data_IF_727831596503
#
_entry.id   IF_727831596503
#
_cell.length_a   1.000
_cell.length_b   1.000
_cell.length_c   1.000
_cell.angle_alpha   90.00
_cell.angle_beta   90.00
_cell.angle_gamma   90.00
#
_symmetry.space_group_name_H-M   'P 1'
#
loop_
_entity.id
_entity.type
_entity.pdbx_description
1 polymer ?
#
# COMPACT_ATOMS: atom_id res chain seq x y z
N UNK A 1 25.35 -1.61 -6.79
CA UNK A 1 23.89 -2.19 -5.82
C UNK A 1 24.48 -1.66 -4.29
N UNK A 2 24.18 -0.54 -4.04
CA UNK A 2 24.53 0.02 -2.29
C UNK A 2 23.79 -0.77 -1.36
N UNK A 3 24.35 -1.99 -0.56
CA UNK A 3 23.24 -1.73 0.34
C UNK A 3 23.41 -1.30 2.07
N UNK A 4 22.32 -0.70 1.53
CA UNK A 4 22.23 0.42 3.27
C UNK A 4 22.28 -0.66 4.50
N UNK A 5 22.53 -0.36 5.74
CA UNK A 5 22.57 -0.49 7.12
C UNK A 5 22.01 0.91 7.59
N UNK A 6 20.60 0.58 7.93
CA UNK A 6 19.77 1.36 8.80
C UNK A 6 19.96 0.72 10.65
N UNK A 7 20.70 1.50 11.18
CA UNK A 7 20.71 0.59 12.57
C UNK A 7 19.66 1.66 13.71
N UNK A 8 18.88 1.48 13.85
CA UNK A 8 17.54 1.92 14.89
C UNK A 8 17.69 1.16 16.20
N UNK A 9 17.77 1.95 17.07
CA UNK A 9 18.76 1.29 18.32
C UNK A 9 18.63 -0.06 18.78
N UNK A 10 19.27 -0.59 18.07
CA UNK A 10 19.92 -2.32 18.08
C UNK A 10 19.13 -3.00 17.51
N UNK A 11 18.43 -2.62 16.42
CA UNK A 11 17.60 -3.39 14.93
C UNK A 11 18.14 -2.86 13.91
N UNK A 12 18.61 -3.87 13.47
CA UNK A 12 19.05 -3.94 11.62
C UNK A 12 17.96 -4.06 10.64
N UNK A 13 17.85 -3.15 10.21
CA UNK A 13 16.61 -2.77 8.57
C UNK A 13 18.12 -3.28 7.41
N UNK A 14 17.66 -4.21 6.76
CA UNK A 14 18.55 -4.53 5.94
C UNK A 14 17.05 -4.56 4.40
N UNK A 15 17.82 -3.13 3.64
CA UNK A 15 17.15 -2.82 2.64
C UNK A 15 17.84 -2.40 1.41
N UNK A 16 17.24 -2.82 0.21
CA UNK A 16 18.11 -2.70 -1.39
C UNK A 16 17.49 -1.80 -1.86
N UNK A 17 18.03 -0.15 -1.67
CA UNK A 17 17.33 1.29 -1.85
C UNK A 17 18.23 2.16 -1.44
N UNK A 18 17.30 2.88 -1.80
CA UNK A 18 18.08 4.78 -1.03
C UNK A 18 17.99 5.02 0.28
N UNK A 19 18.76 5.37 0.95
CA UNK A 19 18.92 5.30 2.52
C UNK A 19 18.38 6.84 2.48
N UNK A 20 17.94 7.52 1.74
CA UNK A 20 17.72 8.90 1.59
C UNK A 20 16.91 9.28 2.36
N UNK A 21 16.27 10.12 3.29
CA UNK A 21 15.08 10.87 3.56
C UNK A 21 14.37 11.82 2.29
N UNK A 22 13.74 11.58 1.78
CA UNK A 22 13.12 11.50 0.91
C UNK A 22 12.31 12.83 1.61
N UNK A 23 12.66 13.74 2.75
CA UNK A 23 11.99 14.62 3.65
C UNK A 23 11.99 15.81 2.92
N UNK A 24 12.51 16.00 1.83
CA UNK A 24 12.87 17.55 0.80
C UNK A 24 11.87 17.24 -0.58
N UNK A 25 11.44 15.59 -0.78
CA UNK A 25 10.55 15.74 -1.80
C UNK A 25 8.81 16.20 -1.92
N UNK A 26 8.54 16.93 -2.37
CA UNK A 26 7.12 17.40 -2.42
C UNK A 26 6.27 16.68 -2.27
N UNK A 27 5.78 15.45 -3.17
CA UNK A 27 5.23 14.73 -3.21
C UNK A 27 5.09 13.06 -1.45
N UNK A 28 6.34 13.80 -0.57
CA UNK A 28 6.25 13.26 0.66
C UNK A 28 6.11 13.76 1.88
N UNK A 29 6.03 15.34 1.57
CA UNK A 29 5.93 16.67 2.27
C UNK A 29 4.14 16.76 2.35
N UNK A 30 3.84 17.03 0.99
CA UNK A 30 2.59 17.63 0.79
C UNK A 30 1.71 16.29 0.08
N UNK A 31 0.20 16.10 1.32
CA UNK A 31 -0.72 15.59 1.27
C UNK A 31 -1.28 15.31 -0.12
N UNK A 32 -1.58 16.54 -0.91
CA UNK A 32 -2.02 16.39 -1.69
C UNK A 32 -1.44 16.17 -3.28
N UNK A 33 -0.01 15.72 -2.89
CA UNK A 33 0.72 15.37 -3.89
C UNK A 33 0.86 13.87 -4.12
N UNK A 34 0.38 13.39 -2.66
CA UNK A 34 0.59 11.94 -1.84
C UNK A 34 0.13 10.84 -3.66
N UNK A 35 1.11 9.64 -3.95
CA UNK A 35 1.57 8.93 -5.03
C UNK A 35 2.31 9.53 -6.04
N UNK A 36 2.64 10.46 -5.76
CA UNK A 36 3.69 11.23 -6.73
C UNK A 36 4.88 10.58 -6.75
N UNK A 37 5.50 9.46 -5.90
CA UNK A 37 6.43 8.95 -6.12
C UNK A 37 6.81 7.71 -6.95
N UNK A 38 5.06 7.26 -7.38
CA UNK A 38 4.85 6.17 -8.06
C UNK A 38 5.70 6.29 -9.43
N UNK A 39 6.05 5.12 -10.13
CA UNK A 39 6.80 5.31 -11.37
C UNK A 39 8.17 6.03 -11.47
N UNK A 40 8.42 6.36 -10.31
CA UNK A 40 9.92 7.22 -10.01
C UNK A 40 10.97 6.33 -9.24
N UNK A 41 12.05 6.75 -9.36
CA UNK A 41 13.40 6.16 -8.57
C UNK A 41 12.94 5.35 -7.53
N UNK A 42 12.01 5.83 -6.66
CA UNK A 42 11.49 5.54 -5.21
C UNK A 42 10.26 4.11 -5.70
N UNK A 43 10.01 3.57 -6.65
CA UNK A 43 9.11 2.89 -7.03
C UNK A 43 10.34 1.69 -7.53
N UNK A 44 9.70 -0.09 -7.46
CA UNK A 44 10.32 -1.10 -8.28
C UNK A 44 9.55 -1.08 -9.53
N UNK A 45 8.65 -0.52 -10.04
CA UNK A 45 8.11 -0.07 -11.24
C UNK A 45 7.81 -1.36 -11.71
N UNK A 46 7.26 -2.38 -10.95
CA UNK A 46 6.64 -4.09 -11.35
C UNK A 46 5.52 -3.93 -11.66
N UNK A 47 5.22 -4.94 -12.52
CA UNK A 47 3.84 -5.09 -12.93
C UNK A 47 3.90 -6.68 -13.27
N UNK A 48 2.40 -7.10 -13.30
CA UNK A 48 2.06 -8.21 -13.62
C UNK A 48 2.14 -8.30 -15.11
N UNK A 49 2.78 -9.85 -15.57
CA UNK A 49 3.06 -10.57 -16.83
C UNK A 49 1.07 -10.02 -17.30
N UNK A 50 1.39 -9.54 -18.90
CA UNK A 50 0.33 -9.28 -19.51
C UNK A 50 -0.85 -10.76 -19.50
N UNK A 51 -2.08 -10.68 -19.68
CA UNK A 51 -3.40 -11.10 -19.19
C UNK A 51 -4.07 -11.73 -20.13
N UNK A 52 -4.96 -12.48 -20.72
CA UNK A 52 -5.38 -12.35 -21.96
C UNK A 52 -6.80 -12.50 -21.56
N UNK A 53 -7.63 -13.04 -20.39
CA UNK A 53 -8.45 -12.46 -19.26
C UNK A 53 -8.94 -10.91 -19.33
N UNK A 54 -7.45 -10.40 -19.18
CA UNK A 54 -7.66 -8.83 -19.21
C UNK A 54 -7.63 -8.19 -20.02
N UNK A 55 -7.40 -8.79 -21.65
CA UNK A 55 -7.33 -8.22 -22.76
C UNK A 55 -5.93 -7.74 -23.38
N UNK A 56 -5.13 -8.76 -22.56
CA UNK A 56 -3.62 -8.82 -22.97
C UNK A 56 -2.83 -7.31 -22.11
N UNK A 57 -4.02 -6.78 -21.33
CA UNK A 57 -2.98 -5.67 -20.68
C UNK A 57 -2.38 -5.69 -19.16
N UNK A 58 -1.36 -5.01 -19.50
CA UNK A 58 -0.30 -5.13 -18.60
C UNK A 58 -0.98 -4.15 -17.06
N UNK A 59 -0.74 -4.67 -15.88
CA UNK A 59 -0.93 -4.00 -14.25
C UNK A 59 0.05 -3.70 -13.40
N UNK A 60 0.39 -2.40 -13.68
CA UNK A 60 0.97 -1.72 -13.03
C UNK A 60 0.87 -2.22 -11.31
N UNK A 61 2.08 -2.27 -10.44
CA UNK A 61 1.95 -3.06 -8.69
C UNK A 61 3.09 -2.29 -8.39
N UNK A 62 3.30 -1.14 -7.53
CA UNK A 62 3.07 0.02 -7.27
C UNK A 62 4.06 -0.80 -5.86
N UNK A 63 5.73 -0.24 -6.07
CA UNK A 63 6.23 -1.22 -5.05
C UNK A 63 6.88 -0.16 -4.16
N UNK A 64 7.08 0.16 -2.90
CA UNK A 64 8.28 0.82 -2.42
C UNK A 64 9.46 0.50 -2.81
N UNK A 65 10.94 1.38 -3.44
CA UNK A 65 12.15 1.21 -3.26
C UNK A 65 12.59 2.52 -2.53
N UNK A 66 12.43 2.43 -0.87
CA UNK A 66 12.71 3.27 0.24
C UNK A 66 12.58 2.86 1.15
N UNK A 67 13.24 3.67 2.01
CA UNK A 67 12.74 3.09 3.88
C UNK A 67 11.62 3.32 4.13
N UNK A 68 10.73 2.54 4.51
CA UNK A 68 9.63 2.69 4.82
C UNK A 68 8.35 1.84 4.18
N UNK A 69 9.12 1.19 2.65
CA UNK A 69 8.81 0.44 1.79
C UNK A 69 7.76 1.69 0.85
N UNK A 70 6.48 0.22 0.71
CA UNK A 70 5.41 1.03 -0.04
C UNK A 70 4.50 1.76 1.09
N UNK A 71 4.70 1.87 2.35
CA UNK A 71 3.82 3.04 2.83
C UNK A 71 4.36 4.47 2.38
N UNK A 72 5.68 4.67 1.94
CA UNK A 72 5.95 5.84 0.75
C UNK A 72 5.51 5.94 -0.01
N UNK A 73 5.17 5.50 -1.12
CA UNK A 73 4.45 5.19 -2.07
C UNK A 73 2.50 5.77 -1.42
N UNK A 74 1.94 5.42 -0.64
CA UNK A 74 0.76 5.61 -0.34
C UNK A 74 0.03 6.92 -1.13
N UNK A 75 -1.06 6.33 -1.49
CA UNK A 75 -2.02 7.73 -2.13
C UNK A 75 -2.98 8.15 -1.26
N UNK A 76 -2.85 8.01 0.12
CA UNK A 76 -3.78 8.09 1.51
C UNK A 76 -4.88 7.96 1.08
N UNK A 77 -5.75 7.24 0.51
CA UNK A 77 -6.79 6.90 0.47
C UNK A 77 -7.56 5.81 1.73
N UNK A 78 -8.49 7.01 1.95
CA UNK A 78 -8.61 6.11 3.20
C UNK A 78 -10.46 6.03 3.29
N UNK A 79 -10.80 4.51 2.98
CA UNK A 79 -12.03 4.24 2.47
C UNK A 79 -12.36 2.86 3.18
N UNK A 80 -13.49 2.49 3.13
CA UNK A 80 -14.02 1.12 3.72
C UNK A 80 -15.34 0.64 2.70
N UNK A 81 -15.26 -0.94 2.55
CA UNK A 81 -17.16 -0.71 2.01
C UNK A 81 -18.45 -0.10 2.27
N UNK A 82 -18.96 -0.54 1.57
CA UNK A 82 -20.24 -0.54 1.85
C UNK A 82 -21.17 -1.52 2.84
N UNK A 83 -22.46 -1.83 3.57
CA UNK A 83 -22.86 -2.55 3.92
C UNK A 83 -23.07 -3.53 3.46
N UNK A 84 -23.60 -3.01 1.93
CA UNK A 84 -24.24 -4.55 1.08
C UNK A 84 -23.17 -5.31 0.58
N UNK A 85 -21.59 -4.38 0.36
CA UNK A 85 -19.90 -5.57 0.10
C UNK A 85 -20.00 -6.28 1.36
N UNK A 86 -19.79 -5.79 2.57
CA UNK A 86 -19.97 -7.00 3.38
C UNK A 86 -20.99 -7.95 3.88
N UNK A 87 -22.10 -8.06 3.19
CA UNK A 87 -23.00 -8.76 3.35
C UNK A 87 -23.32 -10.04 2.49
N UNK A 88 -22.24 -8.88 1.15
CA UNK A 88 -22.27 -10.00 0.00
C UNK A 88 -21.02 -11.33 0.07
N UNK A 89 -20.74 -11.11 1.35
CA UNK A 89 -19.22 -12.15 1.66
C UNK A 89 -19.86 -13.03 2.20
N UNK A 90 -21.15 -12.85 3.02
CA UNK A 90 -21.87 -14.21 3.74
C UNK A 90 -22.61 -14.51 2.88
N UNK A 91 -23.51 -13.68 1.81
CA UNK A 91 -24.27 -14.84 0.62
C UNK A 91 -22.86 -16.09 -0.22
N UNK A 92 -22.04 -15.03 -0.57
CA UNK A 92 -20.77 -16.39 -1.03
C UNK A 92 -20.50 -17.48 -0.02
N UNK A 93 -20.76 -17.57 1.09
CA UNK A 93 -20.99 -18.53 1.69
C UNK A 93 -19.48 -18.64 3.34
N UNK A 94 -19.36 -17.39 3.39
CA UNK A 94 -18.77 -17.10 4.31
C UNK A 94 -19.38 -16.26 6.20
N UNK A 95 -20.04 -17.45 6.52
CA UNK A 95 -20.44 -17.51 7.64
C UNK A 95 -20.03 -16.54 8.85
N UNK A 96 -20.91 -15.22 8.58
CA UNK A 96 -20.43 -14.45 9.60
C UNK A 96 -19.90 -12.91 9.56
N UNK A 97 -19.15 -13.34 7.62
CA UNK A 97 -18.55 -12.17 7.10
C UNK A 97 -19.66 -11.38 6.71
N UNK A 98 -20.24 -10.46 7.39
CA UNK A 98 -21.25 -9.57 7.15
C UNK A 98 -21.16 -8.13 7.82
N UNK A 99 -21.80 -7.20 7.52
CA UNK A 99 -21.70 -5.72 8.10
C UNK A 99 -21.76 -5.90 9.46
N UNK A 100 -22.56 -6.47 10.43
CA UNK A 100 -22.97 -6.28 11.86
C UNK A 100 -21.61 -7.57 12.43
N UNK A 101 -21.42 -7.95 12.30
CA UNK A 101 -19.95 -8.61 12.59
C UNK A 101 -18.65 -8.19 12.81
N UNK A 102 -18.87 -7.35 11.49
CA UNK A 102 -17.06 -6.05 11.19
C UNK A 102 -17.74 -5.06 11.45
N UNK A 103 -18.87 -4.58 12.00
CA UNK A 103 -19.54 -3.01 12.70
C UNK A 103 -18.52 -3.03 14.08
N UNK A 104 -18.99 -3.57 14.63
CA UNK A 104 -18.05 -3.76 16.06
C UNK A 104 -16.67 -3.48 16.23
N UNK A 105 -15.97 -4.52 15.49
CA UNK A 105 -14.34 -4.15 15.17
C UNK A 105 -13.88 -2.68 14.68
N UNK A 106 -14.56 -2.10 13.39
CA UNK A 106 -14.47 -0.99 13.12
C UNK A 106 -14.51 0.17 14.14
N UNK A 107 -15.54 -0.11 15.07
CA UNK A 107 -16.15 1.00 16.24
C UNK A 107 -14.67 0.94 16.94
N UNK A 108 -14.47 -0.22 17.30
CA UNK A 108 -12.86 -0.60 18.07
C UNK A 108 -11.66 -0.37 17.98
N UNK A 109 -11.57 0.61 16.49
CA UNK A 109 -10.35 0.92 15.51
C UNK A 109 -10.67 2.45 15.30
N UNK A 110 -11.38 2.81 15.82
CA UNK A 110 -11.64 4.53 15.87
C UNK A 110 -12.64 4.86 14.75
N UNK A 111 -13.53 4.09 14.51
CA UNK A 111 -14.79 5.04 13.26
C UNK A 111 -15.99 5.14 13.93
#
# INVERSE_FOLDING_TARGET
MTCGFVLLRGTGVIEAHFDHSDANEDFVTVPGLAGGAIGTKYDWNTSYAPNDVLGGREVSIPQGKVVGGSTKLNRMVFDRGSKSDYNRWEVLGNDGWNWDSFLKYFKKVGW
#
